data_IF_097543249270
#
_entry.id   IF_097543249270
#
_cell.length_a   1.000
_cell.length_b   1.000
_cell.length_c   1.000
_cell.angle_alpha   90.00
_cell.angle_beta   90.00
_cell.angle_gamma   90.00
#
_symmetry.space_group_name_H-M   'P 1'
#
loop_
_entity.id
_entity.type
_entity.pdbx_description
1 polymer ?
#
# COMPACT_ATOMS: atom_id res chain seq x y z
N UNK A 1 -10.79 -8.40 0.72
CA UNK A 1 -10.95 -8.58 1.87
C UNK A 1 -10.74 -7.27 3.24
N UNK A 2 -11.24 -7.28 3.80
CA UNK A 2 -10.91 -6.20 4.82
C UNK A 2 -10.12 -6.69 6.34
N UNK A 3 -9.30 -6.36 6.19
CA UNK A 3 -8.47 -6.88 7.68
C UNK A 3 -8.70 -5.67 9.28
N UNK A 4 -8.45 -5.92 10.04
CA UNK A 4 -8.68 -5.06 10.45
C UNK A 4 -7.37 -5.21 11.82
N UNK A 5 -6.27 -4.72 12.32
CA UNK A 5 -5.50 -5.14 13.15
C UNK A 5 -5.69 -3.96 14.38
N UNK A 6 -5.84 -4.26 15.53
CA UNK A 6 -5.96 -3.50 16.51
C UNK A 6 -4.45 -3.30 17.72
N UNK A 7 -4.12 -2.61 17.76
CA UNK A 7 -3.30 -2.58 19.08
C UNK A 7 -3.71 -3.38 20.37
N UNK A 8 -2.64 -3.17 21.49
CA UNK A 8 -3.42 -4.38 23.20
C UNK A 8 -4.24 -2.75 23.85
N UNK A 9 -3.99 -1.59 23.14
CA UNK A 9 -5.04 -0.58 23.74
C UNK A 9 -6.61 -0.90 23.88
N UNK A 10 -6.63 -1.72 22.87
CA UNK A 10 -8.19 -2.28 22.69
C UNK A 10 -8.91 -3.60 23.21
N UNK A 11 -7.71 -4.05 23.81
CA UNK A 11 -7.80 -5.50 24.66
C UNK A 11 -8.80 -5.49 25.94
N UNK A 12 -10.14 -6.12 25.51
CA UNK A 12 -11.16 -6.71 26.35
C UNK A 12 -12.17 -4.65 26.22
N UNK A 13 -12.44 -4.28 25.41
CA UNK A 13 -12.79 -3.32 24.80
C UNK A 13 -13.54 -3.61 22.91
N UNK A 14 -13.06 -4.12 22.22
CA UNK A 14 -13.42 -4.21 21.30
C UNK A 14 -14.63 -5.50 21.41
N UNK A 15 -15.23 -5.00 20.10
CA UNK A 15 -16.43 -5.92 19.94
C UNK A 15 -17.04 -5.60 18.54
N UNK A 16 -17.76 -6.78 18.00
CA UNK A 16 -18.42 -6.59 16.57
C UNK A 16 -18.08 -7.91 16.08
N UNK A 17 -18.48 -8.07 15.06
CA UNK A 17 -18.52 -9.12 14.32
C UNK A 17 -16.45 -10.57 14.14
N UNK A 18 -15.59 -9.21 14.99
CA UNK A 18 -14.72 -9.89 15.13
C UNK A 18 -14.26 -9.95 16.35
N UNK A 19 -15.30 -9.99 17.17
CA UNK A 19 -15.29 -10.92 18.48
C UNK A 19 -14.47 -9.57 19.81
N UNK A 20 -14.40 -10.30 20.84
CA UNK A 20 -14.28 -9.34 22.07
C UNK A 20 -12.74 -9.00 22.54
N UNK A 21 -11.44 -9.31 21.62
CA UNK A 21 -10.31 -9.30 22.31
C UNK A 21 -9.95 -9.19 23.70
N UNK A 22 -9.90 -10.29 24.03
CA UNK A 22 -10.03 -10.86 25.65
C UNK A 22 -9.13 -11.72 25.65
N UNK A 23 -8.98 -12.66 24.80
CA UNK A 23 -8.43 -14.21 24.33
C UNK A 23 -9.11 -15.08 24.68
N UNK A 24 -10.49 -15.42 24.93
CA UNK A 24 -11.52 -16.59 25.00
C UNK A 24 -11.99 -16.38 23.80
N UNK A 25 -11.78 -16.91 22.67
CA UNK A 25 -13.08 -17.60 21.71
C UNK A 25 -13.76 -18.46 21.74
N UNK A 26 -14.55 -18.98 23.10
CA UNK A 26 -15.28 -19.34 23.05
C UNK A 26 -16.89 -17.93 23.52
N UNK A 27 -16.35 -17.09 23.89
CA UNK A 27 -17.11 -15.96 24.11
C UNK A 27 -17.18 -15.15 22.66
N UNK A 28 -16.12 -15.26 21.65
CA UNK A 28 -16.27 -14.45 20.55
C UNK A 28 -17.72 -14.06 19.71
N UNK A 29 -18.36 -15.09 19.92
CA UNK A 29 -20.18 -14.81 19.14
C UNK A 29 -20.83 -14.75 20.10
N UNK A 30 -20.46 -13.13 20.61
CA UNK A 30 -21.72 -12.78 21.97
C UNK A 30 -22.64 -11.33 21.21
N UNK A 31 -23.68 -11.46 21.37
CA UNK A 31 -25.10 -10.94 20.65
C UNK A 31 -24.61 -9.63 20.78
N UNK A 32 -25.46 -8.42 20.61
CA UNK A 32 -25.64 -7.16 21.29
C UNK A 32 -26.41 -7.32 22.21
N UNK A 33 -26.82 -7.67 22.79
CA UNK A 33 -27.77 -8.35 24.20
C UNK A 33 -27.17 -9.06 25.40
N UNK A 34 -25.31 -9.03 25.24
CA UNK A 34 -24.75 -9.83 25.90
C UNK A 34 -25.05 -11.55 25.71
N UNK A 35 -26.04 -12.01 25.30
CA UNK A 35 -25.93 -13.50 25.01
C UNK A 35 -24.72 -14.21 24.25
N UNK A 36 -24.45 -15.08 24.48
CA UNK A 36 -24.09 -16.32 23.41
C UNK A 36 -25.06 -16.37 21.95
N UNK A 37 -24.37 -16.22 20.84
CA UNK A 37 -25.33 -16.87 20.06
C UNK A 37 -25.13 -17.99 19.74
N UNK A 38 -26.44 -18.88 19.02
CA UNK A 38 -26.71 -20.46 19.00
C UNK A 38 -25.60 -20.72 17.35
N UNK A 39 -25.52 -19.92 17.15
CA UNK A 39 -25.41 -20.07 15.44
C UNK A 39 -24.26 -18.70 14.79
N UNK A 40 -23.66 -18.86 13.89
CA UNK A 40 -22.79 -17.81 13.42
C UNK A 40 -23.55 -16.69 12.71
N UNK A 41 -24.89 -17.39 12.29
CA UNK A 41 -25.67 -16.45 11.69
C UNK A 41 -26.61 -15.40 12.74
N UNK A 42 -27.08 -15.50 13.69
CA UNK A 42 -28.08 -15.26 15.23
C UNK A 42 -26.87 -14.03 15.45
N UNK A 43 -25.57 -14.37 15.48
CA UNK A 43 -24.55 -13.70 15.73
C UNK A 43 -24.21 -12.08 14.58
N UNK A 44 -24.04 -12.65 13.10
CA UNK A 44 -23.87 -12.13 12.20
C UNK A 44 -24.83 -10.48 12.13
N UNK A 45 -26.20 -11.15 12.54
CA UNK A 45 -27.46 -10.58 12.30
C UNK A 45 -27.24 -9.24 13.25
N UNK A 46 -27.05 -10.15 14.75
CA UNK A 46 -26.48 -8.84 15.98
C UNK A 46 -26.09 -7.50 15.58
N UNK A 47 -24.65 -8.06 14.99
CA UNK A 47 -23.18 -6.75 14.53
C UNK A 47 -24.43 -5.70 13.57
N UNK A 48 -25.72 -5.90 12.62
CA UNK A 48 -25.84 -4.55 11.74
C UNK A 48 -25.93 -3.25 11.92
N UNK A 49 -25.35 -2.20 10.76
CA UNK A 49 -25.57 -0.87 11.22
C UNK A 49 -26.44 -0.51 10.63
N UNK A 50 -27.26 -0.18 11.37
CA UNK A 50 -28.61 0.96 10.91
C UNK A 50 -30.20 0.06 11.43
N UNK A 51 -30.87 0.75 12.03
CA UNK A 51 -32.03 0.85 12.59
C UNK A 51 -33.02 1.00 11.63
N UNK A 52 -34.11 0.31 11.09
CA UNK A 52 -35.50 -0.03 11.89
C UNK A 52 -35.91 -1.46 11.41
N UNK A 53 -36.53 -2.45 12.55
CA UNK A 53 -36.95 -3.75 12.44
C UNK A 53 -38.14 -3.81 11.41
N UNK A 54 -37.54 -4.82 10.49
CA UNK A 54 -39.06 -6.18 9.87
C UNK A 54 -37.67 -7.06 9.60
N UNK A 55 -37.80 -8.26 10.02
CA UNK A 55 -37.78 -9.49 9.91
C UNK A 55 -38.75 -9.93 8.55
N UNK A 56 -37.85 -9.58 7.32
CA UNK A 56 -38.62 -10.78 6.44
C UNK A 56 -37.11 -12.22 6.26
N UNK A 57 -37.60 -12.66 7.45
CA UNK A 57 -36.43 -14.21 7.75
C UNK A 57 -37.03 -14.93 5.99
N UNK A 58 -35.39 -14.84 5.49
CA UNK A 58 -35.71 -15.82 4.17
C UNK A 58 -33.61 -15.50 4.15
N UNK A 59 -33.31 -16.05 4.86
CA UNK A 59 -32.04 -16.51 4.65
C UNK A 59 -32.66 -17.59 3.17
N UNK A 60 -32.38 -16.87 2.14
CA UNK A 60 -32.20 -17.93 0.61
C UNK A 60 -31.00 -18.85 0.98
N UNK A 61 -31.58 -19.89 1.58
CA UNK A 61 -30.32 -21.09 1.23
C UNK A 61 -29.80 -21.09 -0.32
N UNK A 62 -29.22 -20.46 -1.14
CA UNK A 62 -29.08 -20.13 -2.48
C UNK A 62 -29.67 -21.33 -2.75
N UNK A 63 -29.04 -22.35 -2.65
CA UNK A 63 -28.26 -23.75 -2.88
C UNK A 63 -29.42 -24.25 -2.83
N UNK A 64 -30.49 -23.85 -2.15
CA UNK A 64 -31.66 -24.72 -1.82
C UNK A 64 -32.14 -25.76 -2.89
N UNK A 65 -32.25 -27.15 -3.36
CA UNK A 65 -32.69 -27.84 -4.49
C UNK A 65 -34.36 -27.71 -4.40
N UNK A 66 -34.81 -27.03 -4.85
CA UNK A 66 -36.40 -27.21 -4.87
C UNK A 66 -36.68 -27.55 -6.47
N UNK A 67 -36.20 -26.85 -7.58
CA UNK A 67 -36.23 -27.74 -8.78
C UNK A 67 -35.13 -28.16 -9.35
N UNK A 68 -35.13 -29.08 -10.78
CA UNK A 68 -34.24 -29.66 -11.18
C UNK A 68 -33.53 -28.39 -11.96
N UNK A 69 -33.43 -26.73 -12.07
CA UNK A 69 -32.84 -25.74 -12.54
C UNK A 69 -31.79 -25.60 -11.37
N UNK A 70 -32.64 -25.87 -9.90
CA UNK A 70 -31.31 -25.32 -8.68
C UNK A 70 -30.79 -26.26 -8.47
N UNK A 71 -31.03 -27.87 -9.14
CA UNK A 71 -29.96 -28.56 -8.90
C UNK A 71 -28.73 -28.91 -9.73
N UNK A 72 -29.33 -28.07 -10.91
CA UNK A 72 -28.24 -27.91 -12.13
C UNK A 72 -27.07 -26.64 -11.15
N UNK A 73 -27.65 -25.47 -11.01
CA UNK A 73 -26.95 -24.37 -10.52
C UNK A 73 -25.63 -24.57 -8.86
N UNK A 74 -26.78 -25.82 -8.20
CA UNK A 74 -26.38 -26.04 -6.89
C UNK A 74 -24.96 -27.12 -7.33
N UNK A 75 -25.17 -27.98 -8.43
CA UNK A 75 -24.25 -29.15 -9.16
C UNK A 75 -22.57 -27.71 -9.19
N UNK A 76 -23.32 -26.83 -10.43
CA UNK A 76 -22.36 -26.09 -11.08
C UNK A 76 -21.53 -25.06 -9.46
N UNK A 77 -21.89 -24.56 -8.56
CA UNK A 77 -21.07 -24.14 -7.38
C UNK A 77 -20.55 -24.90 -7.00
N UNK A 78 -21.20 -26.55 -6.31
CA UNK A 78 -19.98 -27.61 -6.24
C UNK A 78 -18.95 -27.74 -7.01
N UNK A 79 -19.08 -27.99 -8.15
CA UNK A 79 -17.83 -28.09 -9.06
C UNK A 79 -16.76 -26.76 -8.98
N UNK A 80 -16.93 -25.39 -9.08
CA UNK A 80 -16.16 -24.44 -9.16
C UNK A 80 -15.74 -24.09 -7.77
N UNK A 81 -16.19 -24.72 -6.51
CA UNK A 81 -16.03 -24.46 -5.08
C UNK A 81 -15.05 -25.62 -4.86
N UNK A 82 -15.21 -26.70 -5.78
CA UNK A 82 -14.35 -27.74 -5.38
C UNK A 82 -12.44 -27.50 -5.45
N UNK A 83 -12.48 -26.79 -5.45
CA UNK A 83 -10.73 -26.18 -6.35
C UNK A 83 -10.19 -26.15 -5.35
N UNK A 84 -10.93 -25.82 -3.80
CA UNK A 84 -10.03 -25.59 -2.84
C UNK A 84 -9.88 -26.74 -2.05
N UNK A 85 -10.24 -27.98 -2.42
CA UNK A 85 -9.66 -29.46 -1.99
C UNK A 85 -8.51 -30.03 -3.27
N UNK A 86 -8.13 -29.29 -4.35
CA UNK A 86 -6.79 -29.44 -5.25
C UNK A 86 -5.60 -29.82 -4.15
N UNK A 87 -5.19 -30.51 -4.62
CA UNK A 87 -3.84 -30.71 -4.05
C UNK A 87 -2.49 -29.66 -3.80
N UNK A 88 -3.04 -28.99 -4.52
CA UNK A 88 -1.82 -27.40 -4.18
C UNK A 88 -2.61 -26.78 -2.63
N UNK A 89 -3.23 -27.41 -2.36
CA UNK A 89 -3.65 -26.77 -1.06
C UNK A 89 -3.65 -28.14 0.30
N UNK A 90 -2.90 -29.12 -0.40
CA UNK A 90 -2.62 -30.50 0.84
C UNK A 90 -2.08 -30.14 2.18
N UNK A 91 -1.07 -29.31 2.47
CA UNK A 91 -0.51 -28.71 2.92
C UNK A 91 -1.16 -27.58 3.87
N UNK A 92 -2.06 -26.63 3.34
CA UNK A 92 -2.89 -25.73 3.73
C UNK A 92 -3.98 -26.69 4.69
N UNK A 93 -4.37 -27.74 4.09
CA UNK A 93 -5.81 -28.14 5.43
C UNK A 93 -5.05 -28.87 6.39
N UNK A 94 -3.86 -28.85 6.76
CA UNK A 94 -3.11 -28.98 7.64
C UNK A 94 -3.52 -28.18 8.86
N UNK A 95 -3.33 -27.06 8.68
CA UNK A 95 -3.47 -25.81 9.19
C UNK A 95 -4.71 -24.89 9.13
N UNK A 96 -5.51 -25.52 8.19
CA UNK A 96 -6.70 -24.27 7.27
C UNK A 96 -7.78 -24.72 7.24
N UNK A 97 -8.89 -25.27 7.79
CA UNK A 97 -10.09 -26.37 7.44
C UNK A 97 -11.24 -25.84 6.13
N UNK A 98 -10.95 -26.03 5.11
CA UNK A 98 -11.91 -25.73 4.06
C UNK A 98 -13.21 -25.65 3.89
N UNK A 99 -14.34 -26.62 4.82
CA UNK A 99 -15.42 -26.89 4.60
C UNK A 99 -16.05 -25.25 4.88
N UNK A 100 -15.50 -24.36 5.62
CA UNK A 100 -16.24 -23.51 5.73
C UNK A 100 -16.38 -21.89 4.35
N UNK A 101 -15.45 -22.18 3.83
CA UNK A 101 -14.91 -21.38 2.99
C UNK A 101 -15.63 -21.81 1.16
N UNK A 102 -15.24 -23.31 1.69
CA UNK A 102 -16.50 -24.14 0.62
C UNK A 102 -17.83 -23.81 0.77
N UNK A 103 -18.70 -23.77 1.54
CA UNK A 103 -19.78 -23.81 2.14
C UNK A 103 -20.13 -22.44 1.87
N UNK A 104 -19.40 -21.13 2.27
CA UNK A 104 -19.78 -19.59 2.14
C UNK A 104 -19.69 -19.86 0.07
N UNK A 105 -18.60 -20.22 -0.48
CA UNK A 105 -18.32 -20.12 -1.93
C UNK A 105 -19.64 -20.78 -2.99
N UNK A 106 -20.52 -21.94 -2.34
CA UNK A 106 -21.17 -22.48 -2.79
C UNK A 106 -22.49 -21.30 -2.80
N UNK A 107 -22.93 -20.78 -1.74
CA UNK A 107 -23.87 -19.64 -1.41
C UNK A 107 -23.71 -18.70 -2.52
N UNK A 108 -22.20 -18.03 -2.42
CA UNK A 108 -22.17 -17.24 -3.70
C UNK A 108 -22.50 -17.45 -4.95
N UNK A 109 -22.00 -18.69 -5.16
CA UNK A 109 -22.40 -19.25 -6.61
C UNK A 109 -23.37 -19.92 -7.00
N UNK A 110 -24.50 -20.23 -6.03
CA UNK A 110 -25.76 -20.64 -6.04
C UNK A 110 -26.65 -18.87 -6.53
N UNK A 111 -26.16 -17.92 -6.08
CA UNK A 111 -26.86 -16.55 -5.92
C UNK A 111 -27.23 -15.89 -7.81
N UNK A 112 -28.06 -16.32 -8.62
CA UNK A 112 -27.71 -16.57 -10.05
C UNK A 112 -27.62 -15.10 -10.64
N UNK A 113 -27.63 -13.96 -9.71
CA UNK A 113 -26.94 -12.48 -10.01
C UNK A 113 -25.37 -13.01 -10.27
N UNK A 114 -24.47 -13.69 -9.76
CA UNK A 114 -23.10 -14.08 -10.35
C UNK A 114 -22.87 -15.20 -10.66
N UNK A 115 -23.42 -15.50 -12.26
CA UNK A 115 -23.28 -17.26 -12.45
C UNK A 115 -21.73 -17.46 -12.92
N UNK A 116 -21.01 -16.01 -13.28
CA UNK A 116 -19.21 -16.40 -13.43
C UNK A 116 -18.46 -15.67 -12.61
N UNK A 117 -17.63 -16.66 -12.39
CA UNK A 117 -16.67 -16.22 -11.47
C UNK A 117 -16.55 -15.67 -10.03
N UNK A 118 -17.89 -16.60 -9.57
CA UNK A 118 -18.18 -16.53 -8.13
C UNK A 118 -17.39 -17.58 -6.93
N UNK A 119 -16.94 -18.45 -7.59
CA UNK A 119 -15.64 -18.84 -7.15
C UNK A 119 -14.47 -17.80 -6.60
N UNK A 120 -14.28 -17.26 -7.16
CA UNK A 120 -12.73 -16.14 -7.39
C UNK A 120 -12.49 -15.74 -5.82
N UNK A 121 -13.17 -15.08 -5.47
CA UNK A 121 -13.29 -13.92 -4.04
C UNK A 121 -13.00 -15.27 -2.93
N UNK A 122 -13.47 -16.07 -2.85
CA UNK A 122 -13.29 -17.13 -2.02
C UNK A 122 -12.40 -18.10 -1.86
N UNK A 123 -11.71 -18.48 -3.42
CA UNK A 123 -10.53 -19.15 -3.39
C UNK A 123 -9.00 -18.08 -3.48
N UNK A 124 -9.62 -16.66 -4.13
CA UNK A 124 -8.15 -15.81 -3.20
C UNK A 124 -8.33 -16.07 -1.83
N UNK A 125 -9.47 -15.49 -1.06
CA UNK A 125 -9.21 -15.27 0.44
C UNK A 125 -8.67 -17.02 0.98
N UNK A 126 -9.13 -18.01 0.40
CA UNK A 126 -8.36 -19.19 1.05
C UNK A 126 -6.73 -19.10 0.89
N UNK A 127 -6.45 -19.08 0.01
CA UNK A 127 -5.23 -18.96 -0.70
C UNK A 127 -4.30 -17.83 -0.13
N UNK A 128 -5.13 -16.71 0.04
CA UNK A 128 -4.17 -15.53 0.73
C UNK A 128 -3.95 -16.13 2.68
N UNK A 129 -4.94 -16.57 3.07
CA UNK A 129 -4.72 -17.07 4.48
C UNK A 129 -3.96 -18.05 4.65
N UNK A 130 -3.97 -19.33 3.62
CA UNK A 130 -2.99 -20.56 3.92
C UNK A 130 -1.82 -19.77 4.01
N UNK A 131 -1.25 -18.85 3.04
CA UNK A 131 0.25 -17.84 3.00
C UNK A 131 0.15 -17.13 4.41
N UNK A 132 -0.71 -16.67 4.67
CA UNK A 132 -0.80 -15.71 6.36
C UNK A 132 -0.12 -16.87 7.32
N UNK A 133 -0.41 -17.82 7.11
CA UNK A 133 -0.64 -19.20 8.46
C UNK A 133 0.48 -19.68 8.00
N UNK A 134 1.48 -19.90 7.23
CA UNK A 134 3.00 -19.82 6.99
C UNK A 134 2.91 -20.95 6.04
N UNK A 135 2.36 -21.57 5.08
CA UNK A 135 2.07 -22.47 4.36
C UNK A 135 2.92 -21.75 2.82
N UNK A 136 3.84 -22.35 2.37
CA UNK A 136 4.42 -22.14 1.29
C UNK A 136 3.57 -23.00 -0.12
N UNK A 137 2.83 -22.06 -0.83
CA UNK A 137 1.98 -22.13 -2.12
C UNK A 137 2.86 -22.40 -3.05
N UNK A 138 3.55 -22.80 -4.00
CA UNK A 138 4.25 -23.36 -4.98
C UNK A 138 3.47 -23.20 -6.44
N UNK A 139 2.51 -22.94 -6.20
CA UNK A 139 1.64 -23.00 -7.50
C UNK A 139 -0.05 -22.10 -7.51
N UNK A 140 -0.37 -21.53 -8.74
CA UNK A 140 -1.24 -20.89 -8.56
C UNK A 140 -2.49 -21.53 -8.81
N UNK A 141 -3.84 -21.62 -8.17
CA UNK A 141 -4.95 -21.71 -7.73
C UNK A 141 -5.86 -21.54 -9.47
N UNK A 142 -5.22 -20.26 -10.09
CA UNK A 142 -6.16 -20.00 -10.96
C UNK A 142 -5.21 -20.59 -12.19
N UNK A 143 -6.29 -20.40 -13.47
CA UNK A 143 -6.08 -21.09 -15.04
C UNK A 143 -7.01 -20.42 -15.94
N UNK A 144 -6.34 -20.38 -17.00
CA UNK A 144 -7.01 -19.62 -17.95
C UNK A 144 -8.58 -19.89 -18.26
N UNK A 145 -9.52 -20.90 -17.60
CA UNK A 145 -10.54 -21.47 -17.70
C UNK A 145 -11.59 -21.10 -15.99
N UNK A 146 -10.17 -20.76 -15.15
CA UNK A 146 -10.71 -20.72 -13.55
C UNK A 146 -10.21 -19.51 -13.01
N UNK A 147 -11.40 -17.93 -13.05
CA UNK A 147 -10.98 -17.00 -12.27
C UNK A 147 -9.76 -16.21 -13.22
N UNK A 148 -9.68 -16.23 -14.59
CA UNK A 148 -8.39 -15.66 -15.14
C UNK A 148 -8.46 -14.08 -15.13
N UNK A 149 -7.04 -14.04 -15.06
CA UNK A 149 -6.19 -12.34 -14.64
C UNK A 149 -5.73 -12.24 -15.87
N UNK A 150 -6.05 -10.95 -16.11
CA UNK A 150 -5.21 -10.33 -17.64
C UNK A 150 -4.22 -9.11 -17.02
N UNK A 151 -3.29 -9.30 -17.19
CA UNK A 151 -2.51 -7.85 -16.48
C UNK A 151 -1.83 -6.55 -17.99
N UNK A 152 -1.81 -5.92 -17.64
CA UNK A 152 -1.27 -5.00 -18.54
C UNK A 152 0.42 -4.18 -18.68
N UNK A 153 0.44 -3.92 -19.87
CA UNK A 153 1.81 -3.54 -19.49
C UNK A 153 2.89 -4.25 -19.22
N UNK A 154 3.07 -5.26 -19.40
CA UNK A 154 3.93 -6.64 -19.19
C UNK A 154 4.28 -6.95 -17.40
N UNK A 155 2.91 -6.27 -16.85
CA UNK A 155 2.71 -7.04 -15.09
C UNK A 155 2.32 -7.93 -15.61
N UNK A 156 2.83 -9.04 -14.53
CA UNK A 156 2.34 -10.31 -13.56
C UNK A 156 1.23 -10.22 -12.53
N UNK A 157 0.55 -11.51 -12.94
CA UNK A 157 -0.70 -11.61 -11.62
C UNK A 157 0.20 -12.02 -10.99
N UNK A 158 0.24 -12.05 -9.39
CA UNK A 158 0.31 -12.82 -8.49
C UNK A 158 -0.20 -12.87 -7.30
N UNK A 159 -0.97 -14.37 -6.83
CA UNK A 159 -2.07 -14.22 -5.66
C UNK A 159 -1.09 -13.54 -4.45
N UNK A 160 0.05 -13.32 -4.12
CA UNK A 160 0.74 -12.89 -2.99
C UNK A 160 1.75 -12.37 -3.44
N UNK A 161 1.90 -10.96 -3.89
CA UNK A 161 2.31 -10.05 -4.43
C UNK A 161 2.74 -8.86 -3.22
N UNK A 162 3.98 -8.20 -3.44
CA UNK A 162 4.41 -6.90 -2.61
C UNK A 162 2.94 -6.02 -2.80
N UNK A 163 2.49 -5.48 -1.48
CA UNK A 163 1.15 -4.87 -0.88
C UNK A 163 1.24 -3.62 -2.16
N UNK A 164 2.45 -2.92 -2.20
CA UNK A 164 2.68 -1.79 -3.05
C UNK A 164 3.35 -2.00 -4.32
N UNK A 165 3.11 -1.56 -5.04
CA UNK A 165 4.11 -1.37 -6.81
C UNK A 165 5.26 -0.54 -6.60
N UNK A 166 6.42 -1.12 -6.58
CA UNK A 166 7.54 -0.34 -6.83
C UNK A 166 7.60 0.61 -7.77
N UNK A 167 7.80 2.12 -7.81
CA UNK A 167 7.46 2.35 -9.44
C UNK A 167 8.93 3.50 -9.70
N UNK A 168 9.45 3.55 -10.38
CA UNK A 168 10.39 4.55 -11.13
C UNK A 168 10.70 6.05 -10.11
N UNK A 169 9.80 6.17 -9.43
CA UNK A 169 9.84 7.34 -8.49
C UNK A 169 9.69 7.23 -6.82
N UNK A 170 9.60 5.37 -6.43
CA UNK A 170 9.67 5.28 -5.05
C UNK A 170 9.86 3.27 -5.49
N UNK A 171 11.22 2.96 -5.44
CA UNK A 171 11.77 1.94 -5.54
C UNK A 171 11.48 0.93 -4.68
N UNK A 172 11.71 1.42 -3.13
CA UNK A 172 11.30 0.59 -2.15
C UNK A 172 10.15 1.17 -1.11
N UNK A 173 9.18 0.91 -1.34
CA UNK A 173 7.89 1.76 -0.93
C UNK A 173 7.54 0.67 0.68
N UNK A 174 7.21 1.70 1.67
CA UNK A 174 7.33 1.05 3.09
C UNK A 174 6.18 -0.19 2.98
N UNK A 175 5.22 -0.04 2.51
CA UNK A 175 4.26 -1.23 2.46
C UNK A 175 4.79 -2.00 2.17
N UNK A 176 5.86 -2.70 1.47
CA UNK A 176 6.72 -3.59 0.65
C UNK A 176 6.85 -4.99 1.99
N UNK A 177 6.63 -4.04 2.99
CA UNK A 177 7.34 -5.34 4.25
C UNK A 177 6.14 -5.59 4.83
N UNK A 178 4.69 -5.73 4.18
CA UNK A 178 3.85 -5.82 5.21
C UNK A 178 2.97 -7.18 3.88
N UNK A 179 2.03 -7.43 4.61
CA UNK A 179 1.21 -8.70 4.31
C UNK A 179 1.06 -8.70 3.04
N UNK A 180 0.86 -9.97 2.27
CA UNK A 180 1.23 -9.22 0.90
C UNK A 180 -0.71 -9.53 0.21
N UNK A 181 -0.36 -8.99 -1.10
CA UNK A 181 -1.54 -8.86 -1.93
C UNK A 181 -1.82 -9.57 -3.26
N UNK A 182 -3.23 -9.89 -3.66
CA UNK A 182 -3.29 -10.37 -4.86
C UNK A 182 -3.31 -9.27 -5.96
N UNK A 183 -2.31 -9.53 -7.16
CA UNK A 183 -2.54 -8.40 -7.86
C UNK A 183 -1.79 -8.68 -8.92
N UNK A 184 -1.86 -7.50 -10.45
CA UNK A 184 -0.61 -7.62 -10.98
C UNK A 184 0.66 -6.35 -10.23
N UNK A 185 1.69 -6.97 -10.48
CA UNK A 185 2.90 -6.73 -10.51
C UNK A 185 3.74 -6.60 -10.81
N UNK A 186 4.98 -6.35 -11.74
CA UNK A 186 6.15 -5.91 -12.36
C UNK A 186 6.81 -7.32 -11.12
N UNK A 187 7.34 -8.16 -12.90
CA UNK A 187 8.21 -9.07 -12.43
C UNK A 187 9.65 -8.52 -11.48
N UNK A 188 10.69 -9.49 -10.85
CA UNK A 188 11.24 -9.19 -10.16
C UNK A 188 12.14 -8.57 -11.16
N UNK A 189 12.76 -7.09 -10.34
CA UNK A 189 13.76 -6.03 -11.10
C UNK A 189 13.27 -4.80 -11.93
N UNK A 190 11.89 -5.43 -12.21
CA UNK A 190 11.68 -4.65 -13.28
C UNK A 190 10.78 -3.24 -12.32
N UNK A 191 10.33 -1.98 -12.19
CA UNK A 191 9.71 -0.76 -11.84
C UNK A 191 8.40 -0.63 -12.58
N UNK A 192 7.41 0.27 -12.15
CA UNK A 192 6.47 0.61 -12.96
C UNK A 192 6.75 2.28 -12.95
N UNK A 193 6.19 2.49 -14.51
CA UNK A 193 6.40 3.79 -14.86
C UNK A 193 4.90 4.02 -15.91
N UNK A 194 4.41 4.58 -15.69
CA UNK A 194 3.24 5.14 -17.06
C UNK A 194 2.70 4.11 -17.61
N UNK A 195 2.43 3.41 -17.14
CA UNK A 195 1.33 1.96 -17.21
C UNK A 195 1.86 1.02 -17.52
N UNK A 196 3.27 0.47 -17.35
CA UNK A 196 4.14 -0.08 -17.95
C UNK A 196 5.45 -0.87 -17.25
N UNK A 197 5.74 -2.28 -17.07
CA UNK A 197 6.68 -2.67 -16.14
C UNK A 197 7.85 -2.38 -16.83
N UNK A 198 8.96 -1.45 -16.59
CA UNK A 198 10.08 -0.85 -17.19
C UNK A 198 11.57 -1.23 -16.20
N UNK A 199 12.95 -1.21 -17.30
CA UNK A 199 14.22 -1.63 -16.45
C UNK A 199 14.33 -0.52 -15.95
N UNK A 200 15.34 -0.54 -14.16
CA UNK A 200 15.63 0.64 -13.69
C UNK A 200 16.54 1.80 -14.77
N UNK A 201 16.78 1.47 -15.58
CA UNK A 201 17.53 2.01 -16.98
C UNK A 201 16.95 3.01 -17.72
N UNK A 202 15.52 2.33 -17.70
CA UNK A 202 14.45 3.53 -18.62
C UNK A 202 13.82 4.49 -17.73
N UNK A 203 14.18 4.54 -16.11
CA UNK A 203 13.63 5.45 -15.27
C UNK A 203 14.05 6.67 -15.82
N UNK A 204 13.77 8.10 -15.89
CA UNK A 204 14.23 9.40 -16.32
C UNK A 204 14.08 9.79 -14.30
N UNK A 205 15.40 10.93 -14.79
CA UNK A 205 15.37 12.04 -13.52
C UNK A 205 14.73 12.73 -13.49
N UNK A 206 14.41 13.76 -13.17
CA UNK A 206 13.61 15.06 -13.30
C UNK A 206 14.69 16.02 -12.32
N UNK A 207 14.78 16.84 -12.77
CA UNK A 207 15.74 18.22 -12.73
C UNK A 207 14.76 19.29 -12.99
N UNK A 208 14.88 20.49 -12.50
CA UNK A 208 14.02 21.86 -12.69
C UNK A 208 12.57 21.25 -13.96
N UNK A 209 11.38 20.70 -13.39
CA UNK A 209 10.72 20.56 -14.40
C UNK A 209 11.18 19.54 -15.71
N UNK A 210 12.27 19.19 -16.42
CA UNK A 210 12.62 18.47 -17.30
C UNK A 210 12.94 17.07 -16.68
N UNK A 211 12.40 16.02 -17.47
CA UNK A 211 12.70 14.98 -17.63
C UNK A 211 14.41 14.75 -18.34
N UNK A 212 15.27 13.94 -17.78
CA UNK A 212 16.45 13.44 -18.39
C UNK A 212 16.76 11.82 -18.34
N UNK A 213 17.03 11.04 -19.31
CA UNK A 213 17.40 9.51 -19.07
C UNK A 213 18.60 9.38 -18.74
N UNK A 214 18.70 7.65 -18.59
CA UNK A 214 20.10 7.25 -18.03
C UNK A 214 21.49 7.73 -18.89
N UNK A 215 22.04 8.72 -18.12
CA UNK A 215 23.26 8.56 -18.86
C UNK A 215 23.26 10.49 -19.27
N UNK A 216 22.45 11.26 -18.76
CA UNK A 216 22.35 12.05 -19.78
C UNK A 216 22.77 13.24 -18.36
N UNK A 217 23.22 14.36 -18.38
CA UNK A 217 24.15 14.95 -17.38
C UNK A 217 23.51 16.72 -17.50
N UNK A 218 23.51 17.24 -16.10
CA UNK A 218 23.14 18.60 -15.66
C UNK A 218 24.63 18.91 -14.85
N UNK A 219 24.83 20.32 -14.79
CA UNK A 219 25.46 20.63 -14.14
C UNK A 219 24.87 21.43 -13.48
N UNK A 220 25.00 21.18 -11.42
CA UNK A 220 24.32 22.01 -10.56
C UNK A 220 25.67 22.67 -9.78
N UNK A 221 25.83 23.90 -9.94
CA UNK A 221 27.06 24.83 -9.75
C UNK A 221 28.07 24.24 -9.80
N UNK A 222 29.11 23.87 -9.33
CA UNK A 222 30.40 23.68 -9.58
C UNK A 222 30.12 21.79 -9.55
N UNK A 223 29.02 21.06 -9.87
CA UNK A 223 29.33 19.38 -9.58
C UNK A 223 27.84 19.22 -11.01
N UNK A 224 29.19 18.08 -11.74
CA UNK A 224 27.93 17.22 -12.43
C UNK A 224 27.73 16.43 -11.89
N UNK A 225 26.10 16.16 -12.64
CA UNK A 225 25.20 15.07 -12.01
C UNK A 225 24.88 14.57 -13.52
N UNK A 226 24.95 13.06 -13.13
CA UNK A 226 24.52 12.16 -14.09
C UNK A 226 23.53 11.72 -13.74
N UNK A 227 22.10 11.68 -14.80
CA UNK A 227 21.08 10.37 -14.23
C UNK A 227 21.67 9.16 -14.08
N UNK A 228 21.34 8.40 -13.22
CA UNK A 228 21.34 7.00 -13.29
C UNK A 228 20.58 6.14 -12.47
N UNK A 229 20.30 5.41 -13.34
CA UNK A 229 18.80 4.40 -13.21
C UNK A 229 17.71 5.59 -12.91
N UNK A 230 17.27 6.43 -12.93
CA UNK A 230 16.35 7.66 -12.43
C UNK A 230 17.21 8.33 -11.13
N UNK A 231 17.80 8.28 -10.94
CA UNK A 231 18.20 8.21 -9.51
C UNK A 231 19.30 9.60 -10.02
N UNK A 232 19.67 10.82 -9.53
CA UNK A 232 21.37 11.97 -9.60
C UNK A 232 22.51 11.22 -8.98
N UNK A 233 23.20 10.42 -9.58
CA UNK A 233 24.44 10.90 -9.28
C UNK A 233 25.52 11.66 -9.45
N UNK A 234 25.83 12.74 -8.63
CA UNK A 234 26.61 13.92 -8.62
C UNK A 234 27.59 13.91 -8.38
N UNK A 235 28.71 14.46 -8.13
CA UNK A 235 30.26 14.79 -8.10
C UNK A 235 29.92 15.61 -6.50
N UNK A 236 30.94 15.73 -5.72
CA UNK A 236 31.17 16.15 -4.28
C UNK A 236 31.94 17.41 -3.85
N UNK A 237 32.11 17.92 -5.04
CA UNK A 237 33.17 19.32 -4.80
C UNK A 237 32.43 20.51 -3.98
N UNK A 238 33.24 20.72 -3.41
CA UNK A 238 33.03 22.10 -2.81
C UNK A 238 33.13 23.14 -3.51
N UNK A 239 31.96 23.59 -3.91
CA UNK A 239 31.55 24.85 -4.72
C UNK A 239 32.28 26.50 -3.91
N UNK A 240 32.34 27.42 -5.17
CA UNK A 240 32.51 28.82 -4.18
C UNK A 240 31.31 29.27 -3.71
N UNK A 241 31.00 30.06 -2.31
CA UNK A 241 30.28 30.08 -2.62
C UNK A 241 30.10 32.09 -2.03
N UNK A 242 29.01 32.68 -2.66
CA UNK A 242 28.46 33.68 -2.38
C UNK A 242 28.11 34.48 -1.59
N UNK A 243 28.25 36.03 -0.72
CA UNK A 243 27.83 36.60 -0.15
C UNK A 243 27.39 37.31 -0.44
N UNK A 244 26.39 38.12 -0.71
CA UNK A 244 25.49 39.14 -1.46
C UNK A 244 24.60 40.21 -0.75
N UNK A 245 25.18 41.61 -1.04
CA UNK A 245 24.13 42.79 -0.18
C UNK A 245 23.36 43.51 -1.28
N UNK A 246 22.24 43.44 -1.20
CA UNK A 246 21.18 44.19 -2.08
C UNK A 246 20.92 45.38 -1.63
N UNK A 247 20.74 46.53 -2.22
CA UNK A 247 20.24 47.53 -2.03
C UNK A 247 20.73 48.19 -0.57
N UNK A 248 22.06 47.75 -0.53
CA UNK A 248 22.59 48.31 0.81
C UNK A 248 22.82 47.63 1.86
N UNK A 249 21.38 47.02 2.09
CA UNK A 249 20.80 46.53 3.42
C UNK A 249 20.41 45.19 3.73
N UNK A 250 19.96 44.48 2.62
CA UNK A 250 19.67 43.23 2.09
C UNK A 250 20.42 42.06 1.99
N UNK A 251 20.73 41.05 2.85
CA UNK A 251 21.73 40.15 3.20
C UNK A 251 21.35 38.70 2.86
N UNK A 252 22.25 38.06 1.90
CA UNK A 252 22.39 36.80 1.72
C UNK A 252 24.04 36.05 2.05
N UNK A 253 23.96 35.34 3.22
CA UNK A 253 25.18 34.21 3.76
C UNK A 253 25.60 34.06 2.45
N UNK A 254 26.71 33.07 3.02
CA UNK A 254 27.46 32.46 1.94
C UNK A 254 26.31 30.69 2.27
N UNK A 255 25.59 30.66 3.04
CA UNK A 255 24.89 29.42 3.06
C UNK A 255 23.54 29.42 2.28
N UNK A 256 22.99 30.98 1.71
CA UNK A 256 22.14 31.17 1.39
C UNK A 256 20.99 32.26 2.64
N UNK A 257 21.18 32.13 3.67
CA UNK A 257 20.46 32.50 4.67
C UNK A 257 20.32 34.05 4.48
N UNK A 258 19.16 34.87 4.58
CA UNK A 258 18.55 36.10 3.98
C UNK A 258 18.26 36.77 5.61
N UNK A 259 18.80 38.07 5.46
CA UNK A 259 18.40 39.13 6.46
C UNK A 259 18.31 40.44 5.98
N UNK A 260 17.73 41.19 7.06
CA UNK A 260 18.14 42.77 6.63
C UNK A 260 18.02 43.65 8.16
N UNK A 261 18.92 44.65 7.35
CA UNK A 261 19.49 45.20 8.68
C UNK A 261 19.16 46.54 8.60
N UNK A 262 18.09 47.31 9.80
CA UNK A 262 18.21 49.15 9.09
C UNK A 262 19.68 49.97 9.87
N UNK A 263 19.94 50.40 8.99
CA UNK A 263 21.33 51.24 9.56
C UNK A 263 22.81 51.84 8.87
N UNK A 264 23.20 52.81 8.81
CA UNK A 264 24.08 53.84 7.98
C UNK A 264 25.25 52.98 8.56
N UNK A 265 25.97 52.11 8.93
CA UNK A 265 27.06 51.71 9.86
C UNK A 265 27.75 51.12 8.79
N UNK A 266 29.32 51.12 9.05
CA UNK A 266 30.03 50.33 8.36
C UNK A 266 29.88 49.18 8.99
N UNK A 267 29.84 47.56 8.07
CA UNK A 267 29.67 46.47 8.78
C UNK A 267 30.79 45.93 7.82
N UNK A 268 31.70 44.32 8.66
CA UNK A 268 32.35 43.73 7.89
C UNK A 268 31.62 42.46 7.79
N UNK A 269 31.93 42.37 6.25
CA UNK A 269 31.39 41.27 5.42
C UNK A 269 31.95 39.84 5.31
N UNK A 270 33.13 40.05 5.14
CA UNK A 270 34.03 39.36 5.46
C UNK A 270 35.20 38.96 6.32
N UNK A 271 35.48 38.31 7.29
CA UNK A 271 37.09 38.32 7.98
C UNK A 271 37.63 37.18 7.11
N UNK A 272 39.09 36.79 7.03
CA UNK A 272 39.66 35.66 6.47
C UNK A 272 41.24 36.13 6.95
N UNK A 273 42.23 34.93 7.00
CA UNK A 273 43.16 35.30 7.16
C UNK A 273 43.79 35.78 5.80
N UNK A 274 44.56 36.99 6.22
CA UNK A 274 45.14 38.38 5.37
C UNK A 274 44.04 38.74 4.60
N UNK A 275 42.75 38.04 4.36
CA UNK A 275 41.28 39.10 3.70
C UNK A 275 40.28 39.86 4.71
N UNK A 276 40.02 41.04 4.64
CA UNK A 276 38.82 41.78 5.44
C UNK A 276 37.99 42.53 4.52
N UNK A 277 36.61 42.74 4.55
CA UNK A 277 35.73 42.89 3.10
C UNK A 277 34.89 43.88 4.39
N UNK A 278 35.48 45.01 3.69
CA UNK A 278 34.10 46.06 5.00
C UNK A 278 33.25 46.26 3.60
N UNK A 279 32.01 46.49 3.90
CA UNK A 279 31.21 47.96 3.75
C UNK A 279 30.77 48.75 4.10
N UNK A 280 31.37 49.34 3.77
CA UNK A 280 31.40 51.36 4.26
C UNK A 280 30.10 52.44 4.02
N UNK A 281 29.55 52.76 5.63
CA UNK A 281 28.58 53.48 5.00
C UNK A 281 28.48 54.81 5.72
N UNK A 282 27.99 56.09 5.38
CA UNK A 282 28.84 57.28 5.93
C UNK A 282 28.31 57.73 7.03
N UNK A 283 27.26 56.93 7.93
CA UNK A 283 26.70 57.60 9.30
C UNK A 283 26.56 56.29 10.08
N UNK A 284 27.42 56.21 10.85
CA UNK A 284 26.96 55.26 12.55
C UNK A 284 26.33 55.70 13.28
N UNK A 285 24.73 56.08 13.28
CA UNK A 285 24.17 56.83 14.53
C UNK A 285 22.87 55.59 14.62
N UNK A 286 23.12 55.15 15.84
CA UNK A 286 21.82 54.50 16.22
C UNK A 286 22.40 52.99 16.88
N UNK A 287 23.80 52.36 16.63
CA UNK A 287 23.72 51.33 17.60
C UNK A 287 24.01 51.09 18.51
N UNK A 288 23.94 49.88 19.38
CA UNK A 288 23.67 49.98 20.84
C UNK A 288 25.27 49.84 20.44
N UNK A 289 26.29 50.37 21.51
CA UNK A 289 27.63 50.44 22.10
C UNK A 289 27.86 49.56 23.19
N UNK A 290 27.95 47.97 22.77
CA UNK A 290 28.16 46.88 23.76
C UNK A 290 29.16 46.18 23.03
#
# INVERSE_FOLDING_TARGET
AVQIRVTPALRETACGLCGHFDGEPSNDLTLLDARSALTPREFGISWVVERDCVHSGLEREACAVRSSADKNVSLTAFDRCSIIFNDIYRDCHKVLRPNRFFESCQQDCCDRRSPSGCECATLDEYFRECQRLGVDLKETWRRDTVCPHTCDGGSEYHECGPACRATCADREPACALSQCASGCHCPQGLLWDSGRCVEPRQCACTYRGRKYQSGEQVDQDCNTCVCDDGRWQCTKAICDATCSVLLGHIYTTFDGGRFQTRGHCGFILLQAEGIRVIQNKHVCAGLPKD
#
